data_IF_903821731890
#
_entry.id   IF_903821731890
#
_cell.length_a   1.000
_cell.length_b   1.000
_cell.length_c   1.000
_cell.angle_alpha   90.00
_cell.angle_beta   90.00
_cell.angle_gamma   90.00
#
_symmetry.space_group_name_H-M   'P 1'
#
loop_
_entity.id
_entity.type
_entity.pdbx_description
1 polymer ?
#
# COMPACT_ATOMS: atom_id res chain seq x y z
N UNK A 1 14.26 -5.61 11.46
CA UNK A 1 14.42 -4.96 12.74
C UNK A 1 13.10 -4.89 13.72
N UNK A 2 13.10 -5.03 15.29
CA UNK A 2 11.42 -5.15 15.61
C UNK A 2 11.21 -3.28 15.75
N UNK A 3 9.99 -2.85 15.14
CA UNK A 3 9.66 -1.48 15.80
C UNK A 3 8.98 -1.60 16.75
N UNK A 4 9.42 -1.00 17.25
CA UNK A 4 9.22 0.02 18.90
C UNK A 4 7.47 0.82 18.91
N UNK A 5 6.76 -0.45 18.75
CA UNK A 5 5.32 0.38 19.47
C UNK A 5 4.84 0.67 20.66
N UNK A 6 4.59 1.81 20.93
CA UNK A 6 3.42 2.01 21.91
C UNK A 6 2.72 0.91 22.53
N UNK A 7 2.60 0.63 23.83
CA UNK A 7 1.43 -0.17 24.43
C UNK A 7 1.72 0.18 26.23
N UNK A 8 0.87 -0.57 26.64
CA UNK A 8 0.41 0.07 27.99
C UNK A 8 0.96 -0.93 28.81
N UNK A 9 1.42 -0.19 29.91
CA UNK A 9 1.87 -1.00 30.99
C UNK A 9 0.78 -0.51 32.49
N UNK A 10 0.31 -2.03 33.02
CA UNK A 10 -0.86 -2.30 34.00
C UNK A 10 -2.07 -1.43 33.53
N UNK A 11 -2.24 -1.99 32.24
CA UNK A 11 -3.46 -1.22 31.50
C UNK A 11 -4.59 -2.09 32.50
N UNK A 12 -5.75 -0.82 32.31
CA UNK A 12 -7.09 -0.63 33.26
C UNK A 12 -6.66 -0.72 34.96
N UNK A 13 -5.13 0.09 35.33
CA UNK A 13 -5.24 0.14 36.79
C UNK A 13 -5.24 1.93 36.92
N UNK A 14 -5.15 2.51 38.05
CA UNK A 14 -4.51 3.63 38.20
C UNK A 14 -2.32 3.64 38.06
N UNK A 15 -2.54 2.80 38.07
CA UNK A 15 -0.98 2.71 37.62
C UNK A 15 -0.63 2.59 36.29
N UNK A 16 -1.64 3.04 35.51
CA UNK A 16 -1.37 2.62 33.74
C UNK A 16 -0.38 3.37 33.22
N UNK A 17 0.41 3.28 32.80
CA UNK A 17 1.44 4.29 32.16
C UNK A 17 1.94 3.83 30.12
N UNK A 18 1.90 4.87 29.36
CA UNK A 18 2.63 3.90 28.16
C UNK A 18 3.97 3.70 27.98
N UNK A 19 3.86 3.19 27.29
CA UNK A 19 5.70 1.96 27.28
C UNK A 19 5.80 1.73 25.60
N UNK A 20 7.01 1.89 25.74
CA UNK A 20 7.66 1.01 24.20
C UNK A 20 7.88 -0.82 24.28
N UNK A 21 7.45 -0.83 23.64
CA UNK A 21 7.92 -2.69 23.38
C UNK A 21 8.02 -2.85 22.50
N UNK A 22 9.06 -3.47 22.54
CA UNK A 22 10.06 -4.14 20.57
C UNK A 22 8.16 -5.19 19.82
N UNK A 23 8.15 -4.60 19.12
CA UNK A 23 6.79 -5.56 18.30
C UNK A 23 7.56 -6.85 17.92
N UNK A 24 7.21 -7.82 17.96
CA UNK A 24 7.46 -9.41 17.39
C UNK A 24 6.37 -9.14 16.41
N UNK A 25 7.48 -9.19 15.16
CA UNK A 25 7.01 -9.92 13.79
C UNK A 25 6.49 -11.12 14.13
N UNK A 26 5.59 -11.74 14.34
CA UNK A 26 4.95 -12.89 14.42
C UNK A 26 4.61 -13.80 12.90
N UNK A 27 5.40 -15.43 12.11
CA UNK A 27 5.19 -15.68 11.51
C UNK A 27 4.12 -15.34 10.57
N UNK A 28 3.64 -14.83 9.66
CA UNK A 28 2.64 -15.03 8.61
C UNK A 28 2.21 -16.15 8.86
N UNK A 29 0.71 -16.20 7.98
CA UNK A 29 0.30 -17.33 8.08
C UNK A 29 0.32 -17.73 6.45
N UNK A 30 0.44 -16.88 5.41
CA UNK A 30 0.56 -17.16 4.32
C UNK A 30 1.63 -17.96 3.95
N UNK A 31 2.32 -18.90 4.26
CA UNK A 31 3.92 -19.77 3.98
C UNK A 31 3.38 -21.16 4.14
N UNK A 32 2.67 -21.53 2.88
CA UNK A 32 2.68 -23.07 2.96
C UNK A 32 3.30 -24.02 3.95
N UNK A 33 2.62 -25.38 4.36
CA UNK A 33 3.80 -26.15 5.04
C UNK A 33 3.06 -27.29 4.63
N UNK A 34 4.04 -28.27 4.53
CA UNK A 34 4.07 -29.93 4.74
C UNK A 34 4.02 -30.54 6.14
N UNK A 35 3.51 -30.90 6.66
CA UNK A 35 2.99 -31.22 8.48
C UNK A 35 3.74 -29.63 9.09
N UNK A 36 4.87 -29.73 9.35
CA UNK A 36 5.41 -29.08 10.60
C UNK A 36 6.18 -28.21 9.46
N UNK A 37 7.01 -28.91 8.59
CA UNK A 37 7.57 -28.22 7.48
C UNK A 37 7.01 -27.20 6.65
N UNK A 38 7.79 -25.53 6.99
CA UNK A 38 7.49 -24.39 5.90
C UNK A 38 8.10 -24.66 4.23
N UNK A 39 7.60 -24.23 3.41
CA UNK A 39 8.15 -25.02 2.14
C UNK A 39 8.92 -23.45 1.70
N UNK A 40 9.81 -23.56 1.73
CA UNK A 40 11.08 -22.41 0.94
C UNK A 40 10.56 -21.88 -0.20
N UNK A 41 10.74 -20.83 -0.37
CA UNK A 41 9.46 -20.46 -1.34
C UNK A 41 10.90 -19.97 -2.70
N UNK A 42 12.06 -19.81 -2.02
CA UNK A 42 13.21 -19.90 -3.52
C UNK A 42 13.23 -21.18 -4.10
N UNK A 43 13.23 -22.27 -3.52
CA UNK A 43 12.98 -23.99 -4.53
C UNK A 43 12.04 -24.16 -5.14
N UNK A 44 10.98 -23.04 -5.49
CA UNK A 44 10.25 -23.31 -5.93
C UNK A 44 9.56 -22.19 -6.64
N UNK A 45 11.08 -21.26 -7.33
CA UNK A 45 11.49 -20.26 -8.42
C UNK A 45 11.02 -20.37 -9.60
N UNK A 46 10.86 -21.51 -10.23
CA UNK A 46 11.14 -22.35 -11.26
C UNK A 46 9.49 -22.71 -11.62
N UNK A 47 8.66 -23.22 -10.86
CA UNK A 47 7.43 -23.02 -10.70
C UNK A 47 6.67 -21.67 -10.68
N UNK A 48 7.30 -20.98 -9.81
CA UNK A 48 6.30 -19.56 -9.76
C UNK A 48 6.33 -18.78 -11.44
N UNK A 49 7.84 -18.92 -11.34
CA UNK A 49 7.64 -18.69 -13.13
C UNK A 49 6.94 -18.89 -14.41
N UNK A 50 6.72 -20.43 -14.07
CA UNK A 50 6.13 -21.32 -14.97
C UNK A 50 4.44 -20.91 -14.81
N UNK A 51 3.99 -20.60 -13.78
CA UNK A 51 2.82 -20.43 -13.05
C UNK A 51 2.41 -18.80 -13.66
N UNK A 52 3.32 -17.51 -13.59
CA UNK A 52 3.45 -16.74 -13.86
C UNK A 52 3.44 -16.23 -15.32
N UNK A 53 3.93 -16.88 -16.19
CA UNK A 53 4.11 -16.85 -17.86
C UNK A 53 2.83 -17.39 -18.30
N UNK A 54 2.76 -18.63 -17.45
CA UNK A 54 1.19 -19.10 -17.93
C UNK A 54 -0.02 -17.70 -17.88
N UNK A 55 -0.28 -17.10 -16.85
CA UNK A 55 -1.00 -16.27 -16.51
C UNK A 55 -0.93 -15.08 -17.16
N UNK A 56 0.39 -14.89 -17.62
CA UNK A 56 0.36 -13.29 -18.13
C UNK A 56 0.45 -13.82 -19.85
N UNK A 57 0.70 -14.78 -20.77
CA UNK A 57 0.53 -14.93 -21.57
C UNK A 57 -1.09 -15.20 -22.21
N UNK A 58 -2.21 -15.80 -21.15
CA UNK A 58 -3.49 -16.19 -20.98
C UNK A 58 -3.95 -14.26 -20.90
N UNK A 59 -3.62 -13.60 -20.39
CA UNK A 59 -3.90 -12.11 -20.47
C UNK A 59 -3.58 -11.36 -21.69
N UNK A 60 -2.29 -11.55 -22.69
CA UNK A 60 -1.97 -11.21 -24.05
C UNK A 60 -2.57 -12.24 -25.15
N UNK A 61 -2.97 -13.47 -24.81
CA UNK A 61 -3.40 -13.91 -26.07
C UNK A 61 -5.33 -13.55 -25.99
N UNK A 62 -6.01 -12.89 -24.44
CA UNK A 62 -7.21 -12.75 -24.79
C UNK A 62 -7.50 -11.08 -24.52
N UNK A 63 -6.35 -10.65 -25.12
CA UNK A 63 -6.46 -9.28 -25.00
C UNK A 63 -7.57 -8.20 -25.30
N UNK A 64 -7.92 -8.97 -26.77
CA UNK A 64 -9.12 -8.09 -27.33
C UNK A 64 -10.52 -8.09 -26.56
N UNK A 65 -10.56 -9.52 -25.82
CA UNK A 65 -11.85 -10.45 -25.01
C UNK A 65 -11.89 -9.22 -24.08
N UNK A 66 -10.87 -9.27 -22.61
CA UNK A 66 -10.93 -8.40 -22.33
C UNK A 66 -11.13 -6.67 -22.08
N UNK A 67 -10.80 -6.29 -23.26
CA UNK A 67 -10.58 -4.63 -23.64
C UNK A 67 -11.67 -4.39 -24.82
N UNK A 68 -13.30 -5.19 -25.13
CA UNK A 68 -13.67 -4.79 -25.74
C UNK A 68 -14.71 -3.89 -25.04
N UNK A 69 -15.54 -3.53 -25.88
CA UNK A 69 -16.77 -2.16 -24.84
C UNK A 69 -17.72 -3.36 -24.73
N UNK A 70 -17.98 -3.63 -23.37
CA UNK A 70 -18.98 -4.17 -22.30
C UNK A 70 -18.21 -5.55 -21.86
N UNK A 71 -16.83 -5.60 -22.49
CA UNK A 71 -15.93 -6.71 -21.82
C UNK A 71 -15.69 -6.96 -20.51
N UNK A 72 -14.84 -8.31 -19.75
CA UNK A 72 -14.80 -8.28 -18.31
C UNK A 72 -14.57 -6.78 -17.98
N UNK A 73 -13.36 -6.20 -18.06
CA UNK A 73 -12.65 -5.28 -17.54
C UNK A 73 -13.63 -3.95 -16.88
N UNK A 74 -14.52 -4.32 -18.24
CA UNK A 74 -15.29 -2.43 -17.79
C UNK A 74 -16.69 -3.07 -16.86
N UNK A 75 -16.75 -4.26 -15.79
CA UNK A 75 -17.78 -4.85 -15.21
C UNK A 75 -17.31 -4.32 -13.98
N UNK A 76 -15.91 -4.22 -13.74
CA UNK A 76 -14.96 -3.59 -12.29
C UNK A 76 -14.85 -1.57 -12.30
N UNK A 77 -15.41 -1.03 -13.57
CA UNK A 77 -15.35 0.16 -13.65
C UNK A 77 -15.93 0.69 -12.21
N UNK A 78 -16.86 0.49 -11.49
CA UNK A 78 -18.14 0.81 -10.39
C UNK A 78 -17.56 -0.07 -9.03
N UNK A 79 -16.45 -0.35 -9.00
CA UNK A 79 -15.90 -1.60 -8.24
C UNK A 79 -14.89 -0.53 -6.95
N UNK A 80 -15.19 -0.71 -5.81
CA UNK A 80 -14.51 0.63 -4.59
C UNK A 80 -13.41 -0.08 -4.87
N UNK A 81 -12.28 0.63 -4.65
CA UNK A 81 -11.10 -0.26 -4.72
C UNK A 81 -10.33 0.91 -3.58
N UNK A 82 -9.45 0.39 -2.52
CA UNK A 82 -8.50 0.92 -2.04
C UNK A 82 -7.07 1.67 -2.27
N UNK A 83 -7.17 3.00 -1.99
CA UNK A 83 -5.90 3.48 -2.29
C UNK A 83 -4.83 3.90 -0.90
N UNK A 84 -3.50 3.55 -0.96
CA UNK A 84 -2.76 3.33 0.11
C UNK A 84 -1.59 4.45 -0.30
N UNK A 85 -1.81 6.17 0.06
CA UNK A 85 -1.01 6.68 -0.75
C UNK A 85 0.38 7.14 0.38
N UNK A 86 -0.06 6.71 1.74
CA UNK A 86 1.50 6.24 2.14
C UNK A 86 1.28 4.89 3.47
N UNK A 87 2.37 4.15 3.72
CA UNK A 87 2.44 3.20 4.28
C UNK A 87 1.52 3.35 5.40
N UNK A 88 0.73 2.08 6.19
CA UNK A 88 0.14 2.45 7.52
C UNK A 88 0.87 2.84 8.72
N UNK A 89 1.73 1.68 8.58
CA UNK A 89 3.03 2.71 9.45
C UNK A 89 3.39 4.13 9.89
N UNK A 90 3.38 4.96 8.92
CA UNK A 90 3.65 5.93 9.17
C UNK A 90 2.40 6.38 10.20
N UNK A 91 0.94 6.23 9.88
CA UNK A 91 -0.18 6.55 10.44
C UNK A 91 -0.07 6.34 11.86
N UNK A 92 0.31 4.97 11.83
CA UNK A 92 0.27 4.78 13.36
C UNK A 92 1.21 4.87 14.22
N UNK A 93 2.63 5.41 13.56
CA UNK A 93 3.42 6.06 14.41
C UNK A 93 3.14 7.58 15.01
N UNK A 94 2.49 8.28 13.91
CA UNK A 94 2.29 9.56 14.14
C UNK A 94 0.78 9.31 15.46
N UNK A 95 0.38 8.72 14.96
CA UNK A 95 -0.94 8.20 16.38
C UNK A 95 -0.22 8.35 17.78
N UNK A 96 0.73 6.99 17.47
CA UNK A 96 1.43 6.69 18.69
C UNK A 96 2.18 8.12 19.17
N UNK A 97 2.88 8.96 18.40
CA UNK A 97 3.80 9.81 18.91
C UNK A 97 2.40 11.16 19.55
N UNK A 98 1.46 11.28 18.66
CA UNK A 98 0.49 12.22 19.05
C UNK A 98 -0.14 11.93 20.43
N UNK A 99 0.14 11.07 21.27
CA UNK A 99 -0.27 10.85 22.56
C UNK A 99 0.64 10.78 23.34
N UNK A 100 1.42 11.58 23.20
CA UNK A 100 2.52 12.19 24.25
C UNK A 100 1.90 13.23 25.11
N UNK A 101 2.09 12.93 26.39
CA UNK A 101 1.28 14.23 27.36
C UNK A 101 1.92 15.44 27.03
N UNK A 102 2.61 15.84 26.81
CA UNK A 102 2.90 17.42 25.94
C UNK A 102 2.61 18.09 24.87
N UNK A 103 1.88 16.84 23.77
CA UNK A 103 1.19 16.66 23.12
C UNK A 103 -0.27 16.83 23.34
N UNK A 104 -0.67 16.32 24.44
CA UNK A 104 -2.30 16.29 24.68
C UNK A 104 -2.39 17.49 25.49
N UNK A 105 -1.77 18.07 26.05
CA UNK A 105 -1.72 19.10 26.53
C UNK A 105 -2.05 20.56 25.73
N UNK A 106 -1.91 20.57 24.68
CA UNK A 106 -1.40 21.98 23.92
C UNK A 106 -2.01 21.05 22.55
N UNK A 107 -2.98 21.92 21.71
CA UNK A 107 -3.93 20.96 20.69
C UNK A 107 -3.19 21.79 19.44
N UNK A 108 -2.74 22.91 19.70
CA UNK A 108 -1.76 23.82 18.48
C UNK A 108 -0.38 22.77 18.38
N UNK A 109 -0.05 22.29 19.29
CA UNK A 109 1.21 21.51 19.25
C UNK A 109 1.11 20.12 18.75
N UNK A 110 -0.19 19.42 18.90
CA UNK A 110 -0.66 18.09 18.21
C UNK A 110 -0.92 18.29 16.72
N UNK A 111 -1.52 19.70 16.54
CA UNK A 111 -1.69 20.21 14.92
C UNK A 111 -0.06 20.09 14.23
N UNK A 112 0.74 21.06 15.16
CA UNK A 112 2.35 20.97 14.07
C UNK A 112 2.79 19.44 14.19
N UNK A 113 2.65 18.91 14.69
CA UNK A 113 3.24 17.07 14.57
C UNK A 113 2.26 16.56 13.84
N UNK A 114 1.01 16.66 13.50
CA UNK A 114 0.62 15.94 12.74
C UNK A 114 0.69 16.67 10.90
N UNK A 115 0.51 17.98 11.20
CA UNK A 115 1.09 19.12 9.62
C UNK A 115 2.68 18.45 9.64
N UNK A 116 3.46 17.71 9.70
CA UNK A 116 4.57 16.73 9.21
C UNK A 116 4.39 15.93 8.13
N UNK A 117 3.37 15.53 8.09
CA UNK A 117 2.61 15.32 6.94
C UNK A 117 2.46 15.81 5.38
N UNK A 118 2.74 17.39 5.46
CA UNK A 118 2.78 18.24 4.71
C UNK A 118 4.03 18.63 3.90
N UNK A 119 5.11 18.09 5.18
CA UNK A 119 6.87 17.87 4.69
C UNK A 119 6.95 16.44 4.10
N UNK A 120 8.59 16.73 3.29
CA UNK A 120 8.94 15.01 2.58
C UNK A 120 9.34 14.63 3.82
N UNK A 121 9.12 14.97 5.67
CA UNK A 121 10.09 13.65 6.47
C UNK A 121 9.47 12.87 6.87
N UNK A 122 8.07 12.33 6.19
CA UNK A 122 7.43 11.13 6.69
C UNK A 122 7.25 10.62 5.11
N UNK A 123 8.08 10.73 4.45
CA UNK A 123 7.24 10.65 2.99
C UNK A 123 7.02 11.20 1.94
N UNK A 124 7.09 11.22 0.81
CA UNK A 124 5.88 11.73 -0.33
C UNK A 124 5.04 10.97 -0.61
N UNK A 125 3.76 11.31 -0.30
CA UNK A 125 2.57 10.55 -0.77
C UNK A 125 2.54 9.84 -2.36
N UNK A 126 1.94 8.42 -2.50
CA UNK A 126 1.98 8.75 -3.89
C UNK A 126 0.93 8.93 -4.83
N UNK A 127 0.42 9.83 -3.68
CA UNK A 127 -1.16 10.95 -4.61
C UNK A 127 -1.26 12.02 -3.60
N UNK A 128 -0.92 13.39 -3.77
CA UNK A 128 -0.48 14.57 -3.21
C UNK A 128 -1.82 15.07 -3.35
N UNK A 129 -2.58 15.98 -2.62
CA UNK A 129 -3.36 16.35 -2.16
C UNK A 129 -4.53 15.75 -0.95
N UNK A 130 -4.18 14.89 -0.61
CA UNK A 130 -4.46 13.89 0.34
C UNK A 130 -4.05 14.55 2.03
N UNK A 131 -3.00 15.64 2.09
CA UNK A 131 -3.23 15.42 3.48
C UNK A 131 -3.53 16.08 4.90
N UNK A 132 -4.52 17.15 4.11
CA UNK A 132 -5.69 17.58 4.74
C UNK A 132 -6.49 16.44 5.45
N UNK A 133 -6.77 15.76 4.30
CA UNK A 133 -7.94 14.50 4.89
C UNK A 133 -6.95 13.36 5.71
N UNK A 134 -5.79 13.04 5.17
CA UNK A 134 -4.77 12.38 6.62
C UNK A 134 -4.47 13.30 7.70
N UNK A 135 -4.69 14.37 7.98
CA UNK A 135 -4.50 15.12 8.82
C UNK A 135 -5.98 14.95 9.91
N UNK A 136 -6.68 15.21 9.28
CA UNK A 136 -8.34 15.50 10.06
C UNK A 136 -8.43 13.62 10.38
N UNK A 137 -8.36 12.72 9.70
CA UNK A 137 -8.43 11.35 10.06
C UNK A 137 -7.72 10.86 11.49
N UNK A 138 -6.36 11.69 11.48
CA UNK A 138 -5.37 11.29 12.17
C UNK A 138 -5.45 12.31 13.49
N UNK A 139 -6.54 13.74 13.60
CA UNK A 139 -7.12 14.09 14.61
C UNK A 139 -8.02 13.32 15.62
N UNK A 140 -9.05 12.61 14.53
CA UNK A 140 -9.75 12.04 14.79
C UNK A 140 -9.33 10.17 15.87
N UNK A 141 -8.41 10.29 15.43
CA UNK A 141 -7.47 9.13 15.92
C UNK A 141 -7.35 7.68 15.05
N UNK A 142 -7.50 8.21 14.15
CA UNK A 142 -8.02 7.09 13.00
C UNK A 142 -7.22 6.73 11.68
N UNK A 143 -6.26 5.93 11.70
CA UNK A 143 -6.03 5.45 10.69
C UNK A 143 -6.41 6.00 9.13
N UNK A 144 -5.87 6.74 8.08
CA UNK A 144 -6.39 7.30 7.49
C UNK A 144 -6.94 6.51 5.42
N UNK A 145 -7.95 6.54 6.01
CA UNK A 145 -8.47 5.07 4.45
C UNK A 145 -8.84 6.30 3.38
N UNK A 146 -8.36 5.82 1.93
CA UNK A 146 -8.57 6.53 0.82
C UNK A 146 -9.59 5.46 -0.51
N UNK A 147 -10.99 5.72 -0.97
CA UNK A 147 -11.29 4.88 -2.37
C UNK A 147 -11.26 5.36 -2.98
N UNK A 148 -11.26 4.84 -4.35
CA UNK A 148 -11.60 5.15 -5.67
C UNK A 148 -12.80 4.29 -6.63
N UNK A 149 -12.78 4.33 -7.67
CA UNK A 149 -13.55 3.65 -8.36
C UNK A 149 -12.44 3.28 -9.51
N UNK A 150 -12.43 1.98 -10.25
CA UNK A 150 -11.33 2.24 -11.37
C UNK A 150 -12.02 3.01 -12.78
N UNK A 151 -13.28 3.19 -12.60
CA UNK A 151 -13.44 3.63 -13.98
C UNK A 151 -13.95 5.50 -13.73
N UNK A 152 -13.24 5.98 -12.46
CA UNK A 152 -13.65 7.20 -12.03
C UNK A 152 -11.98 7.70 -11.49
N UNK A 153 -11.49 9.01 -11.58
CA UNK A 153 -10.18 10.00 -11.18
C UNK A 153 -10.80 10.86 -9.96
N UNK A 154 -11.82 10.00 -9.20
CA UNK A 154 -12.10 10.82 -7.86
C UNK A 154 -11.42 10.06 -6.81
N UNK A 155 -11.44 11.10 -5.78
CA UNK A 155 -10.96 10.11 -4.81
C UNK A 155 -11.61 10.25 -3.60
N UNK A 156 -12.51 9.12 -2.75
CA UNK A 156 -12.66 9.79 -1.32
C UNK A 156 -12.17 9.36 -0.12
N UNK A 157 -11.99 10.25 0.68
CA UNK A 157 -11.92 9.88 2.37
C UNK A 157 -12.74 8.72 2.66
N UNK A 158 -12.28 8.39 4.22
CA UNK A 158 -13.08 6.95 4.84
C UNK A 158 -14.23 8.11 5.33
N UNK A 159 -14.49 9.05 5.39
CA UNK A 159 -15.78 10.03 5.79
C UNK A 159 -16.94 10.09 4.53
N UNK A 160 -16.26 9.69 3.38
CA UNK A 160 -16.74 10.09 2.00
C UNK A 160 -17.13 11.05 1.14
N UNK A 161 -15.72 11.98 1.97
CA UNK A 161 -15.82 13.39 1.59
C UNK A 161 -14.83 13.03 0.10
N UNK A 162 -15.05 13.96 -0.82
CA UNK A 162 -13.70 13.90 -2.13
C UNK A 162 -12.84 14.45 -1.45
N UNK A 163 -11.63 14.42 -1.81
CA UNK A 163 -10.67 14.45 -2.00
C UNK A 163 -10.00 15.44 -3.38
N UNK A 164 -10.09 16.58 -2.78
CA UNK A 164 -9.44 17.31 -4.27
C UNK A 164 -8.03 17.10 -4.44
N UNK A 165 -8.03 16.86 -5.90
CA UNK A 165 -6.80 16.05 -6.28
C UNK A 165 -5.41 17.32 -5.99
N UNK A 166 -4.35 17.34 -6.53
CA UNK A 166 -3.38 18.43 -6.49
C UNK A 166 -4.28 19.54 -7.16
N UNK A 167 -3.90 20.77 -6.42
CA UNK A 167 -4.19 22.20 -7.08
C UNK A 167 -3.80 22.14 -8.63
N UNK A 168 -4.47 22.62 -9.77
CA UNK A 168 -3.62 23.03 -10.64
C UNK A 168 -2.61 23.98 -10.67
N UNK A 169 -1.21 23.61 -10.30
CA UNK A 169 -0.45 24.53 -9.90
C UNK A 169 0.91 24.52 -11.48
N UNK A 170 0.13 23.55 -12.37
CA UNK A 170 0.70 22.90 -13.54
C UNK A 170 1.77 21.79 -13.28
N UNK A 171 1.64 21.36 -11.99
CA UNK A 171 3.10 20.02 -11.92
C UNK A 171 1.75 18.53 -12.19
N UNK A 172 0.41 18.64 -12.52
CA UNK A 172 -0.47 17.58 -12.40
C UNK A 172 -0.50 17.04 -13.92
N UNK A 173 0.08 15.83 -14.70
CA UNK A 173 0.65 15.17 -15.58
C UNK A 173 -1.10 14.41 -16.26
N UNK A 174 -1.03 14.66 -17.56
CA UNK A 174 -2.54 13.34 -17.85
C UNK A 174 -2.23 11.94 -17.66
N UNK A 175 -1.27 11.79 -16.89
CA UNK A 175 -1.44 10.36 -16.07
C UNK A 175 -1.62 10.30 -15.00
N UNK A 176 -1.58 11.74 -13.99
CA UNK A 176 -2.44 11.52 -12.94
C UNK A 176 -4.15 12.11 -12.80
N UNK A 177 -4.40 12.48 -14.33
CA UNK A 177 -5.79 12.45 -14.53
C UNK A 177 -6.47 10.98 -15.29
N UNK A 178 -5.62 10.15 -15.55
CA UNK A 178 -6.35 8.75 -15.81
C UNK A 178 -7.14 8.13 -15.19
N UNK A 179 -7.96 7.68 -15.19
CA UNK A 179 -8.69 6.43 -14.28
C UNK A 179 -8.02 5.18 -14.18
N UNK A 180 -7.98 4.75 -12.94
CA UNK A 180 -7.69 3.27 -12.75
C UNK A 180 -7.10 2.37 -14.17
N UNK A 181 -8.86 2.63 -14.45
CA UNK A 181 -9.65 1.43 -15.88
C UNK A 181 -8.37 1.39 -17.19
N UNK A 182 -8.52 2.78 -17.09
CA UNK A 182 -7.47 3.43 -18.31
C UNK A 182 -5.94 2.96 -18.48
N UNK A 183 -5.72 3.34 -16.95
CA UNK A 183 -3.87 2.36 -16.60
C UNK A 183 -4.14 0.58 -16.96
N UNK A 184 -5.14 0.21 -16.47
CA UNK A 184 -5.28 -1.17 -16.80
C UNK A 184 -5.29 -1.45 -18.12
N UNK A 185 -5.70 -0.62 -19.35
CA UNK A 185 -6.64 -1.27 -20.51
C UNK A 185 -4.80 -0.72 -20.98
N UNK A 186 -4.24 0.68 -20.77
CA UNK A 186 -2.93 0.62 -20.98
C UNK A 186 -2.09 -0.28 -20.98
N UNK A 187 -1.69 -0.97 -19.97
CA UNK A 187 -1.22 -2.17 -19.71
C UNK A 187 -1.01 -3.65 -20.07
N UNK A 188 -2.43 -3.68 -20.37
CA UNK A 188 -2.65 -5.05 -20.98
C UNK A 188 -2.47 -4.77 -22.37
N UNK A 189 -2.61 -3.64 -22.93
CA UNK A 189 -2.18 -2.97 -24.19
C UNK A 189 -0.70 -3.26 -24.98
N UNK A 190 0.01 -2.77 -23.41
CA UNK A 190 1.42 -3.00 -24.04
C UNK A 190 2.36 -4.03 -23.09
N UNK A 191 1.05 -5.07 -22.87
CA UNK A 191 1.94 -6.64 -22.43
C UNK A 191 2.53 -7.24 -24.21
N UNK A 192 3.60 -7.72 -23.56
CA UNK A 192 4.38 -8.60 -24.70
C UNK A 192 5.22 -9.51 -24.29
N UNK A 193 6.13 -9.77 -24.90
CA UNK A 193 7.24 -10.96 -24.47
C UNK A 193 8.50 -10.17 -24.06
N UNK A 194 8.48 -9.26 -24.14
CA UNK A 194 9.65 -8.26 -23.49
C UNK A 194 9.77 -8.10 -21.90
N UNK A 195 8.12 -7.23 -21.97
CA UNK A 195 7.91 -7.05 -20.20
C UNK A 195 7.71 -8.12 -19.45
N UNK A 196 7.17 -9.36 -20.18
CA UNK A 196 7.19 -10.94 -19.84
C UNK A 196 8.30 -10.90 -18.90
N UNK A 197 9.44 -10.75 -19.71
CA UNK A 197 11.11 -11.48 -19.50
C UNK A 197 10.86 -10.60 -18.39
N UNK A 198 11.27 -9.08 -18.68
CA UNK A 198 11.54 -8.01 -16.92
C UNK A 198 10.87 -8.27 -15.77
N UNK A 199 9.70 -9.09 -16.07
CA UNK A 199 8.88 -8.87 -15.07
C UNK A 199 9.41 -10.85 -14.39
N UNK A 200 9.50 -11.29 -14.81
CA UNK A 200 10.16 -12.41 -14.96
C UNK A 200 11.63 -12.75 -13.64
N UNK A 201 12.09 -11.47 -14.53
CA UNK A 201 13.91 -11.62 -14.40
C UNK A 201 13.49 -10.91 -12.47
N UNK A 202 12.52 -9.68 -12.73
CA UNK A 202 12.64 -9.17 -11.12
C UNK A 202 12.11 -10.20 -9.91
N UNK A 203 11.35 -11.69 -10.81
CA UNK A 203 10.76 -12.16 -9.80
C UNK A 203 11.72 -12.78 -9.21
N UNK A 204 12.32 -13.74 -10.23
CA UNK A 204 13.55 -14.39 -10.38
C UNK A 204 14.68 -13.44 -9.42
N UNK A 205 15.24 -12.30 -9.45
CA UNK A 205 15.68 -11.23 -8.20
C UNK A 205 15.27 -11.32 -7.14
N UNK A 206 13.72 -11.23 -6.87
CA UNK A 206 13.64 -11.52 -5.48
C UNK A 206 13.44 -12.53 -4.21
N UNK A 207 13.75 -13.65 -4.99
CA UNK A 207 13.52 -15.10 -4.81
C UNK A 207 14.86 -14.93 -4.17
N UNK A 208 16.13 -14.87 -4.83
CA UNK A 208 17.59 -14.61 -4.45
C UNK A 208 17.87 -13.91 -3.31
N UNK A 209 17.38 -13.01 -3.17
CA UNK A 209 17.34 -11.84 -1.83
C UNK A 209 16.81 -12.90 -0.73
N UNK A 210 15.51 -13.69 -0.99
CA UNK A 210 15.43 -14.82 0.54
C UNK A 210 15.13 -15.59 0.34
N UNK A 211 16.18 -16.14 -0.20
CA UNK A 211 16.98 -17.63 0.16
C UNK A 211 17.81 -17.28 1.34
N UNK A 212 17.83 -18.12 2.27
CA UNK A 212 18.32 -18.30 2.93
C UNK A 212 19.97 -19.05 3.01
N UNK A 213 20.51 -19.35 1.77
CA UNK A 213 21.78 -20.20 1.34
C UNK A 213 22.67 -18.70 0.72
N UNK A 214 23.75 -19.01 1.06
CA UNK A 214 24.45 -17.75 0.31
C UNK A 214 24.94 -18.35 -1.23
N UNK A 215 24.68 -16.89 -2.12
CA UNK A 215 24.56 -17.09 -3.22
C UNK A 215 26.37 -17.32 -3.51
N UNK A 216 26.66 -18.86 -4.09
CA UNK A 216 27.68 -19.25 -4.30
C UNK A 216 28.77 -20.50 -3.60
N UNK A 217 28.51 -21.59 -3.96
CA UNK A 217 29.76 -22.35 -3.82
C UNK A 217 31.00 -22.39 -4.65
#
# INVERSE_FOLDING_TARGET
SPIATADWAEAGTDRMRLVRRAGRFTESANRPRLGTEAADPSAYTEALCDGFRAGYTAIHDHRDELLRPGGPLKRFAGDEVRVVPRPTWTYTTLLDESTHPDLMRDATERHRVLSLLRTPLLGVPALSGVEDEEIAELWCGDVPVFTTRPGSAELWSGTGRTVAGPAPDGSATEADAATGLARVEAKVLAMDTVDRQDQERIIRTAMVSTSPRPPHR
#
